data_IF_326793856954
#
_entry.id   IF_326793856954
#
_cell.length_a   1.000
_cell.length_b   1.000
_cell.length_c   1.000
_cell.angle_alpha   90.00
_cell.angle_beta   90.00
_cell.angle_gamma   90.00
#
_symmetry.space_group_name_H-M   'P 1'
#
loop_
_entity.id
_entity.type
_entity.pdbx_description
1 polymer ?
#
# COMPACT_ATOMS: atom_id res chain seq x y z
N UNK A 1 1.57 3.85 -1.06
CA UNK A 1 0.47 3.90 -0.09
C UNK A 1 0.00 1.92 -0.05
N UNK A 2 -0.14 1.48 1.02
CA UNK A 2 -0.42 -0.39 1.35
C UNK A 2 -1.63 -0.11 1.72
N UNK A 3 -2.17 -1.39 0.95
CA UNK A 3 -3.48 -2.24 1.65
C UNK A 3 -3.49 -3.65 1.91
N UNK A 4 -3.99 -3.42 3.29
CA UNK A 4 -3.86 -4.76 3.87
C UNK A 4 -5.19 -5.12 4.28
N UNK A 5 -5.53 -6.15 4.22
CA UNK A 5 -6.51 -6.68 5.51
C UNK A 5 -6.04 -7.30 6.87
N UNK A 6 -6.79 -7.08 7.86
CA UNK A 6 -6.25 -7.11 9.65
C UNK A 6 -5.67 -8.49 9.70
N UNK A 7 -6.04 -9.47 8.76
CA UNK A 7 -5.21 -10.80 9.24
C UNK A 7 -4.56 -11.49 7.45
N UNK A 8 -3.17 -11.60 7.19
CA UNK A 8 -2.55 -11.78 6.23
C UNK A 8 -1.18 -12.19 6.23
N UNK A 9 -0.93 -13.68 5.85
CA UNK A 9 0.26 -13.91 6.16
C UNK A 9 1.24 -13.33 4.96
N UNK A 10 0.99 -13.28 4.10
CA UNK A 10 1.79 -12.77 2.93
C UNK A 10 2.56 -11.10 3.36
N UNK A 11 1.14 -10.32 3.81
CA UNK A 11 1.58 -8.91 4.61
C UNK A 11 2.61 -9.33 5.21
N UNK A 12 2.28 -10.26 6.73
CA UNK A 12 3.39 -10.37 7.50
C UNK A 12 4.43 -10.61 6.97
N UNK A 13 4.59 -11.51 5.67
CA UNK A 13 5.82 -11.59 5.57
C UNK A 13 6.69 -10.75 5.18
N UNK A 14 5.98 -9.67 4.37
CA UNK A 14 6.72 -8.15 3.57
C UNK A 14 6.88 -7.13 4.92
N UNK A 15 6.06 -7.34 6.26
CA UNK A 15 6.59 -6.47 7.26
C UNK A 15 7.92 -6.78 8.26
N UNK A 16 7.85 -8.62 7.87
CA UNK A 16 9.08 -9.12 8.75
C UNK A 16 10.00 -8.86 8.27
N UNK A 17 10.56 -9.49 7.17
CA UNK A 17 11.41 -9.98 6.30
C UNK A 17 11.91 -8.80 5.09
N UNK A 18 10.73 -8.02 4.15
CA UNK A 18 11.09 -7.43 3.18
C UNK A 18 11.28 -6.16 3.45
N UNK A 19 10.56 -5.52 4.62
CA UNK A 19 10.70 -3.97 4.63
C UNK A 19 11.50 -4.11 5.42
N UNK A 20 11.84 -4.63 6.65
CA UNK A 20 13.23 -3.58 7.53
C UNK A 20 14.67 -4.01 6.87
N UNK A 21 14.52 -4.45 5.92
CA UNK A 21 15.94 -4.93 5.15
C UNK A 21 16.66 -3.49 4.67
N UNK A 22 17.90 -3.21 4.94
CA UNK A 22 18.35 -1.72 4.48
C UNK A 22 18.18 -1.09 3.80
N UNK A 23 18.33 -2.04 2.26
CA UNK A 23 18.31 -1.33 1.21
C UNK A 23 16.75 -0.47 1.18
N UNK A 24 16.01 -2.03 1.19
CA UNK A 24 14.56 -1.53 1.18
C UNK A 24 13.94 -0.38 2.25
N UNK A 25 14.50 -0.26 2.81
CA UNK A 25 14.66 0.91 4.14
C UNK A 25 14.77 2.78 3.59
N UNK A 26 16.02 1.85 2.56
CA UNK A 26 16.46 3.28 2.28
C UNK A 26 15.56 3.62 0.79
N UNK A 27 15.16 2.90 0.57
CA UNK A 27 14.15 3.15 -1.06
C UNK A 27 12.56 3.70 -0.17
N UNK A 28 11.81 2.44 0.33
CA UNK A 28 11.23 3.54 1.01
C UNK A 28 10.67 4.58 2.10
N UNK A 29 12.04 5.11 2.60
CA UNK A 29 12.04 6.54 2.89
C UNK A 29 12.01 8.08 2.22
N UNK A 30 12.23 7.30 0.39
CA UNK A 30 11.80 8.35 -0.84
C UNK A 30 10.09 8.36 -0.73
N UNK A 31 9.81 7.58 -0.31
CA UNK A 31 7.75 7.58 -0.03
C UNK A 31 6.90 8.43 0.90
N UNK A 32 6.24 8.78 1.12
CA UNK A 32 5.21 8.99 2.17
C UNK A 32 3.92 7.60 1.90
N UNK A 33 4.77 6.77 2.70
CA UNK A 33 4.30 5.20 3.30
C UNK A 33 2.83 5.34 3.95
N UNK A 34 2.17 4.84 3.64
CA UNK A 34 0.53 4.80 4.65
C UNK A 34 0.01 3.29 4.48
N UNK A 35 -0.47 2.82 5.52
CA UNK A 35 -0.95 1.63 5.52
C UNK A 35 -2.35 1.63 5.94
N UNK A 36 -2.88 1.11 4.96
CA UNK A 36 -4.87 1.17 4.69
C UNK A 36 -5.39 -0.30 4.98
N UNK A 37 -6.33 -0.22 5.72
CA UNK A 37 -7.33 -1.55 5.88
C UNK A 37 -7.73 -1.35 4.44
N UNK A 38 -7.79 -2.91 4.36
CA UNK A 38 -8.93 -3.03 2.99
C UNK A 38 -10.16 -2.70 3.36
N UNK A 39 -10.64 -3.33 4.18
CA UNK A 39 -12.15 -3.51 4.81
C UNK A 39 -12.47 -2.57 6.51
N UNK A 40 -11.33 -1.56 6.17
CA UNK A 40 -11.56 -0.31 7.42
C UNK A 40 -12.53 0.76 6.87
N UNK A 41 -12.76 1.22 8.00
CA UNK A 41 -13.73 2.50 7.50
C UNK A 41 -13.30 3.83 7.81
N UNK A 42 -11.38 3.62 7.84
CA UNK A 42 -11.19 4.98 8.28
C UNK A 42 -10.73 5.85 7.23
N UNK A 43 -11.02 7.35 7.54
CA UNK A 43 -11.76 8.15 6.82
C UNK A 43 -10.15 8.74 6.23
N UNK A 44 -10.18 8.29 4.82
CA UNK A 44 -8.95 8.88 4.09
C UNK A 44 -9.04 10.05 3.23
N UNK A 45 -8.33 11.26 3.01
CA UNK A 45 -7.86 11.80 2.38
C UNK A 45 -7.01 11.34 1.20
N UNK A 46 -7.93 11.43 -0.14
CA UNK A 46 -6.46 10.78 -1.44
C UNK A 46 -6.54 11.73 -2.09
N UNK A 47 -5.73 11.34 -3.36
CA UNK A 47 -4.82 12.70 -4.29
C UNK A 47 -5.78 13.33 -4.46
N UNK A 48 -6.75 12.87 -4.80
CA UNK A 48 -7.79 13.71 -5.89
C UNK A 48 -8.53 15.31 -4.57
N UNK A 49 -8.16 15.00 -3.38
CA UNK A 49 -8.31 15.70 -2.22
C UNK A 49 -9.77 15.23 -1.88
N UNK A 50 -10.60 14.22 -2.01
CA UNK A 50 -11.95 13.83 -1.59
C UNK A 50 -11.69 12.77 -0.48
N UNK A 51 -12.56 12.89 0.51
CA UNK A 51 -12.21 12.37 1.99
C UNK A 51 -13.46 10.55 1.74
N UNK A 52 -12.81 9.86 1.64
CA UNK A 52 -13.40 8.37 1.56
C UNK A 52 -12.74 7.50 2.39
N UNK A 53 -13.58 6.38 2.70
CA UNK A 53 -13.40 5.03 3.67
C UNK A 53 -11.90 4.17 2.98
N UNK A 54 -11.02 3.93 3.61
CA UNK A 54 -10.26 2.99 2.83
C UNK A 54 -10.58 2.06 2.55
N UNK A 55 -11.58 1.18 3.19
CA UNK A 55 -12.08 -0.02 2.00
C UNK A 55 -12.95 0.77 0.77
N UNK A 56 -13.84 1.81 0.96
CA UNK A 56 -14.68 2.15 -0.41
C UNK A 56 -13.60 2.52 -1.61
N UNK A 57 -12.41 3.24 -0.97
CA UNK A 57 -11.19 3.60 -1.71
C UNK A 57 -10.50 2.00 -2.22
N UNK A 58 -10.06 1.17 -1.61
CA UNK A 58 -9.65 -0.06 -2.01
C UNK A 58 -10.56 -0.09 -3.19
N UNK A 59 -11.80 -0.62 -2.79
CA UNK A 59 -12.75 -0.86 -4.16
C UNK A 59 -12.57 -0.15 -5.10
N UNK A 60 -12.63 1.30 -5.22
CA UNK A 60 -12.86 2.70 -6.49
C UNK A 60 -11.29 2.12 -7.34
N UNK A 61 -10.39 1.88 -6.45
CA UNK A 61 -9.03 1.46 -7.37
C UNK A 61 -9.00 -0.03 -7.59
N UNK A 62 -9.74 -0.81 -7.72
CA UNK A 62 -9.69 -2.44 -8.34
C UNK A 62 -9.16 -2.92 -7.27
N UNK A 63 -8.47 -2.54 -6.28
CA UNK A 63 -7.49 -3.73 -5.57
C UNK A 63 -8.43 -4.74 -4.88
N UNK A 64 -8.00 -5.96 -5.31
CA UNK A 64 -8.86 -7.35 -4.95
C UNK A 64 -7.80 -7.93 -4.23
N UNK A 65 -6.29 -8.19 -4.33
CA UNK A 65 -5.55 -9.10 -4.01
C UNK A 65 -4.68 -7.63 -2.44
N UNK A 66 -4.18 -8.91 -1.52
CA UNK A 66 -3.08 -8.09 -0.42
C UNK A 66 -1.61 -9.06 -0.67
N UNK A 67 -0.78 -8.34 0.46
CA UNK A 67 -0.74 -6.90 -0.05
C UNK A 67 -0.54 -6.24 -1.38
N UNK A 68 -0.87 -5.00 -1.55
CA UNK A 68 -1.09 -4.05 -2.63
C UNK A 68 -0.21 -3.06 -2.48
N UNK A 69 0.50 -2.32 -3.05
CA UNK A 69 1.50 -1.42 -3.10
C UNK A 69 1.02 -0.13 -4.02
N UNK A 70 0.34 1.01 -4.00
CA UNK A 70 -0.25 1.83 -4.80
C UNK A 70 0.51 3.56 -4.64
N UNK A 71 1.55 3.88 -5.41
CA UNK A 71 2.50 4.79 -5.85
C UNK A 71 1.71 5.73 -6.39
N UNK A 72 2.08 7.21 -5.93
CA UNK A 72 1.35 8.14 -6.50
C UNK A 72 2.48 9.57 -6.64
N UNK A 73 2.66 9.66 -8.12
CA UNK A 73 2.90 10.99 -8.17
C UNK A 73 3.09 12.42 -7.08
N UNK A 74 3.40 13.60 -7.10
CA UNK A 74 2.81 15.08 -6.64
C UNK A 74 1.71 15.37 -6.92
N UNK A 75 1.03 14.98 -7.79
CA UNK A 75 0.05 15.74 -8.55
C UNK A 75 -1.04 14.59 -8.26
N UNK A 76 -0.76 13.59 -7.59
CA UNK A 76 -2.34 12.23 -7.31
C UNK A 76 -2.16 11.36 -8.14
N UNK A 77 -1.34 11.08 -9.35
CA UNK A 77 -1.70 10.32 -10.79
C UNK A 77 -0.54 8.99 -9.83
N UNK A 78 -2.07 7.69 -10.06
CA UNK A 78 -1.01 6.55 -10.08
C UNK A 78 0.03 6.12 -11.12
N UNK A 79 1.70 5.75 -10.40
CA UNK A 79 2.40 5.72 -11.39
C UNK A 79 3.10 4.34 -11.51
N UNK A 80 2.72 3.75 -10.29
CA UNK A 80 2.83 2.25 -10.16
C UNK A 80 2.25 1.34 -8.97
N UNK A 81 1.96 0.25 -9.70
CA UNK A 81 1.23 -0.75 -8.66
C UNK A 81 1.64 -2.00 -8.98
N UNK A 82 1.87 -2.60 -7.62
CA UNK A 82 2.50 -3.91 -7.09
C UNK A 82 1.18 -4.48 -6.49
N UNK A 83 0.95 -5.18 -6.97
CA UNK A 83 -0.12 -6.62 -6.37
C UNK A 83 0.20 -7.94 -6.03
N UNK A 84 0.03 -8.42 -4.78
CA UNK A 84 0.19 -9.30 -4.68
C UNK A 84 1.93 -9.60 -3.61
N UNK A 85 2.37 -10.71 -2.75
CA UNK A 85 3.61 -10.56 -2.58
C UNK A 85 4.41 -10.55 -3.19
N UNK A 86 5.68 -9.05 -2.91
CA UNK A 86 6.32 -8.93 -3.47
C UNK A 86 7.84 -9.44 -2.62
N UNK A 87 8.59 -11.07 -3.12
CA UNK A 87 9.37 -10.99 -2.17
C UNK A 87 10.68 -9.99 -2.50
N UNK A 88 12.16 -10.27 -1.75
CA UNK A 88 12.71 -9.06 -1.43
C UNK A 88 13.79 -8.72 -3.11
N UNK A 89 13.85 -10.17 -3.71
CA UNK A 89 14.43 -9.33 -5.05
C UNK A 89 13.99 -8.87 -6.37
N UNK A 90 12.57 -8.54 -5.69
CA UNK A 90 11.42 -7.28 -6.61
C UNK A 90 11.53 -6.45 -6.51
N UNK A 91 12.33 -5.81 -5.13
CA UNK A 91 12.69 -4.37 -4.45
C UNK A 91 13.75 -3.94 -4.32
#
# INVERSE_FOLDING_TARGET
MLFEPGQCRACDDMHEDVFPRPATRVLLARFDVVLLGMWSKTPVQAPDGRTRGAASWARELGIAYAPTLVSFDVRGREVFRAEAYLKAFHL
#
